data_IF_236906837413
#
_entry.id   IF_236906837413
#
_cell.length_a   1.000
_cell.length_b   1.000
_cell.length_c   1.000
_cell.angle_alpha   90.00
_cell.angle_beta   90.00
_cell.angle_gamma   90.00
#
_symmetry.space_group_name_H-M   'P 1'
#
loop_
_entity.id
_entity.type
_entity.pdbx_description
1 polymer ?
#
# COMPACT_ATOMS: atom_id res chain seq x y z
N UNK A 1 7.43 -74.26 -44.97
CA UNK A 1 6.84 -75.09 -43.48
C UNK A 1 6.64 -73.74 -42.26
N UNK A 2 5.38 -74.10 -41.85
CA UNK A 2 5.10 -73.79 -40.67
C UNK A 2 5.37 -72.98 -39.55
N UNK A 3 4.77 -72.10 -39.43
CA UNK A 3 3.74 -71.54 -38.10
C UNK A 3 5.07 -70.73 -37.45
N UNK A 4 4.83 -69.86 -36.61
CA UNK A 4 3.92 -69.59 -35.17
C UNK A 4 3.89 -68.17 -35.15
N UNK A 5 2.40 -67.88 -34.60
CA UNK A 5 1.90 -66.73 -34.09
C UNK A 5 2.62 -66.51 -32.16
N UNK A 6 2.33 -65.29 -31.67
CA UNK A 6 2.28 -64.95 -30.77
C UNK A 6 2.38 -63.89 -30.51
N UNK A 7 0.78 -63.59 -30.31
CA UNK A 7 0.50 -62.06 -30.08
C UNK A 7 0.40 -62.20 -28.24
N UNK A 8 1.39 -61.22 -27.85
CA UNK A 8 1.75 -60.76 -26.38
C UNK A 8 0.76 -59.52 -25.86
N UNK A 9 -0.15 -59.76 -25.54
CA UNK A 9 -1.10 -58.85 -25.23
C UNK A 9 -0.67 -57.96 -23.87
N UNK A 10 -0.10 -56.95 -23.48
CA UNK A 10 0.47 -55.70 -22.71
C UNK A 10 -0.48 -55.44 -21.67
N UNK A 11 -1.26 -55.84 -20.83
CA UNK A 11 -2.10 -54.93 -20.06
C UNK A 11 -1.41 -54.08 -19.28
N UNK A 12 -1.91 -52.73 -19.43
CA UNK A 12 -1.13 -51.65 -19.02
C UNK A 12 -2.59 -51.16 -17.85
N UNK A 13 -2.36 -51.69 -16.72
CA UNK A 13 -3.16 -50.91 -15.47
C UNK A 13 -2.77 -49.95 -15.01
N UNK A 14 -3.55 -48.83 -15.77
CA UNK A 14 -3.34 -47.63 -14.94
C UNK A 14 -3.73 -47.38 -13.90
N UNK A 15 -3.15 -47.26 -13.43
CA UNK A 15 -3.63 -46.43 -11.45
C UNK A 15 -3.76 -45.22 -11.69
N UNK A 16 -5.01 -44.55 -12.12
CA UNK A 16 -5.42 -43.14 -11.90
C UNK A 16 -5.47 -42.82 -10.52
N UNK A 17 -4.63 -42.48 -10.06
CA UNK A 17 -4.72 -41.66 -8.69
C UNK A 17 -5.38 -40.20 -8.85
N UNK A 18 -6.33 -40.03 -9.33
CA UNK A 18 -7.09 -38.37 -9.27
C UNK A 18 -6.98 -38.19 -8.08
N UNK A 19 -5.98 -37.22 -7.52
CA UNK A 19 -5.88 -36.15 -6.87
C UNK A 19 -6.58 -34.97 -6.66
N UNK A 20 -7.92 -35.11 -6.35
CA UNK A 20 -8.88 -33.75 -6.86
C UNK A 20 -8.12 -32.91 -5.56
N UNK A 21 -6.78 -32.15 -6.37
CA UNK A 21 -6.92 -30.83 -5.66
C UNK A 21 -7.90 -30.17 -6.50
N UNK A 22 -9.45 -29.91 -5.53
CA UNK A 22 -9.65 -28.45 -5.52
C UNK A 22 -8.88 -27.30 -5.32
N UNK A 23 -8.51 -26.77 -6.30
CA UNK A 23 -7.51 -25.51 -6.39
C UNK A 23 -8.73 -24.54 -5.85
N UNK A 24 -8.65 -23.69 -4.75
CA UNK A 24 -9.52 -22.87 -4.04
C UNK A 24 -8.81 -21.91 -5.03
N UNK A 25 -10.00 -21.59 -6.11
CA UNK A 25 -9.52 -20.32 -6.59
C UNK A 25 -10.22 -19.40 -5.72
N UNK A 26 -9.38 -18.62 -4.71
CA UNK A 26 -10.26 -17.63 -4.18
C UNK A 26 -10.58 -16.75 -5.16
N UNK A 27 -11.64 -16.57 -5.08
CA UNK A 27 -12.56 -15.67 -6.47
C UNK A 27 -12.31 -14.32 -5.36
N UNK A 28 -11.49 -13.54 -5.60
CA UNK A 28 -11.60 -11.88 -5.06
C UNK A 28 -12.77 -11.74 -5.42
N UNK A 29 -13.57 -11.45 -4.34
CA UNK A 29 -14.86 -10.57 -5.22
C UNK A 29 -14.17 -9.04 -5.53
N UNK A 30 -14.49 -8.77 -6.49
CA UNK A 30 -13.86 -7.15 -6.94
C UNK A 30 -15.19 -6.31 -6.97
N UNK A 31 -15.29 -5.77 -5.50
CA UNK A 31 -16.03 -4.80 -5.28
C UNK A 31 -15.59 -4.40 -3.82
N UNK A 32 -14.79 -4.46 -3.43
CA UNK A 32 -14.36 -4.08 -2.39
C UNK A 32 -13.98 -2.06 -2.74
N UNK A 33 -14.89 -1.69 -2.27
CA UNK A 33 -15.27 0.00 -2.39
C UNK A 33 -14.53 0.30 -1.29
N UNK A 34 -13.16 0.15 -1.21
CA UNK A 34 -12.63 0.76 0.35
C UNK A 34 -12.43 2.51 -0.10
N UNK A 35 -13.01 3.02 1.22
CA UNK A 35 -13.34 4.85 0.29
C UNK A 35 -11.88 5.61 0.74
N UNK A 36 -10.70 4.58 1.19
CA UNK A 36 -9.47 5.55 0.82
C UNK A 36 -8.69 5.38 -0.30
N UNK A 37 -8.91 4.67 -1.31
CA UNK A 37 -8.35 4.02 -2.20
C UNK A 37 -8.51 5.65 -3.27
N UNK A 38 -7.75 6.44 -3.58
CA UNK A 38 -6.90 7.15 -4.33
C UNK A 38 -5.87 8.58 -3.85
N UNK A 39 -5.97 9.56 -4.14
CA UNK A 39 -5.02 10.43 -3.73
C UNK A 39 -6.26 11.75 -2.53
N UNK A 40 -5.08 11.85 -1.73
CA UNK A 40 -5.80 12.72 -0.63
C UNK A 40 -4.12 13.99 -0.60
N UNK A 41 -4.89 15.03 -0.27
CA UNK A 41 -4.31 16.54 0.41
C UNK A 41 -4.19 16.75 1.36
N UNK A 42 -3.78 18.10 2.47
CA UNK A 42 -3.69 18.73 3.23
C UNK A 42 -2.94 19.72 2.38
N UNK A 43 -3.36 20.71 2.80
CA UNK A 43 -2.62 22.29 2.53
C UNK A 43 -1.92 22.49 3.76
N UNK A 44 -0.92 23.50 3.50
CA UNK A 44 -0.46 24.46 4.94
C UNK A 44 0.19 25.75 4.14
N UNK A 45 0.03 26.72 4.07
CA UNK A 45 0.49 27.62 3.27
C UNK A 45 0.65 27.09 1.64
N UNK A 46 1.69 27.55 1.26
CA UNK A 46 2.45 26.65 0.07
C UNK A 46 3.02 25.53 0.04
N UNK A 47 2.59 24.81 1.05
CA UNK A 47 2.61 23.60 1.16
C UNK A 47 1.86 22.54 0.73
N UNK A 48 1.81 21.38 0.23
CA UNK A 48 1.12 20.37 -0.02
C UNK A 48 1.05 19.02 0.53
N UNK A 49 0.89 18.31 1.53
CA UNK A 49 1.12 16.97 1.67
C UNK A 49 0.06 16.02 1.20
N UNK A 50 0.60 15.40 0.39
CA UNK A 50 0.15 14.29 -0.44
C UNK A 50 0.12 13.03 -0.56
N UNK A 51 -0.90 12.22 -0.32
CA UNK A 51 -0.76 10.61 -0.14
C UNK A 51 -2.05 10.15 -1.38
N UNK A 52 -1.01 8.86 -1.90
CA UNK A 52 -1.65 7.88 -2.97
C UNK A 52 -2.13 6.67 -2.31
N UNK A 53 -3.28 6.39 -2.14
CA UNK A 53 -3.66 4.94 -1.71
C UNK A 53 -4.33 3.85 -2.99
N UNK A 54 -3.63 2.87 -2.69
CA UNK A 54 -4.46 1.56 -3.64
C UNK A 54 -4.67 0.20 -3.00
N UNK A 55 -5.22 -0.41 -3.91
CA UNK A 55 -5.46 -1.95 -3.78
C UNK A 55 -3.52 -2.81 -4.35
N UNK A 56 -3.13 -3.20 -3.39
CA UNK A 56 -2.06 -4.77 -4.11
C UNK A 56 -3.33 -5.80 -4.65
N UNK A 57 -2.62 -6.67 -4.90
CA UNK A 57 -2.77 -8.30 -5.67
C UNK A 57 -3.72 -9.01 -4.46
N UNK A 58 -3.44 -8.36 -3.21
CA UNK A 58 -3.90 -8.95 -2.28
C UNK A 58 -5.44 -8.84 -1.76
N UNK A 59 -5.65 -7.61 -2.04
CA UNK A 59 -6.46 -6.82 -1.84
C UNK A 59 -6.07 -5.68 -0.68
N UNK A 60 -5.02 -5.88 0.01
CA UNK A 60 -4.77 -4.98 0.81
C UNK A 60 -4.50 -3.31 0.21
N UNK A 61 -4.60 -2.31 1.54
CA UNK A 61 -3.88 -0.66 0.99
C UNK A 61 -2.68 -0.71 0.79
N UNK A 62 -2.19 -0.15 -0.19
CA UNK A 62 -0.89 -0.08 -0.42
C UNK A 62 -1.07 1.94 -0.57
N UNK A 63 0.01 2.15 -0.29
CA UNK A 63 0.83 3.70 -0.20
C UNK A 63 1.81 4.32 -0.69
N UNK A 64 1.84 5.47 -1.09
CA UNK A 64 2.84 6.85 -0.86
C UNK A 64 2.69 7.99 -0.73
N UNK A 65 3.75 8.34 -0.10
CA UNK A 65 3.89 10.15 0.08
C UNK A 65 4.23 10.87 -0.66
N UNK A 66 4.31 12.21 -0.56
CA UNK A 66 4.89 13.13 -0.94
C UNK A 66 4.89 14.44 -0.22
N UNK A 67 5.40 15.37 -0.19
CA UNK A 67 5.67 16.66 0.19
C UNK A 67 5.82 17.65 -0.70
N UNK A 68 4.95 18.63 -1.13
CA UNK A 68 5.47 19.49 -2.59
C UNK A 68 4.92 20.90 -1.93
N UNK A 69 5.77 21.58 -2.20
CA UNK A 69 5.49 23.25 -2.22
C UNK A 69 5.34 23.79 -3.53
N UNK A 70 4.64 24.80 -3.38
CA UNK A 70 4.64 25.65 -4.76
C UNK A 70 4.65 26.73 -4.49
N UNK A 71 5.88 27.03 -5.70
CA UNK A 71 6.34 28.41 -5.72
C UNK A 71 5.58 29.61 -5.88
N UNK A 72 6.24 30.85 -6.51
CA UNK A 72 5.29 32.59 -6.56
C UNK A 72 4.66 31.77 -7.85
N UNK A 73 4.79 31.30 -8.87
CA UNK A 73 4.08 30.94 -9.90
C UNK A 73 3.29 30.08 -10.05
N UNK A 74 2.84 29.56 -8.73
CA UNK A 74 1.86 28.26 -8.41
C UNK A 74 2.33 26.87 -8.63
N UNK A 75 3.29 26.84 -9.22
CA UNK A 75 4.23 25.46 -9.77
C UNK A 75 4.07 24.35 -8.48
N UNK A 76 4.07 23.65 -8.47
CA UNK A 76 4.39 22.48 -7.64
C UNK A 76 5.81 21.48 -7.67
N UNK A 77 6.78 21.86 -6.74
CA UNK A 77 7.69 20.96 -6.85
C UNK A 77 8.09 20.18 -5.58
N UNK A 78 8.58 19.08 -6.02
CA UNK A 78 8.77 17.92 -4.80
C UNK A 78 9.89 18.44 -3.63
N UNK A 79 9.61 18.54 -2.53
CA UNK A 79 10.30 18.54 -1.67
C UNK A 79 10.79 16.96 -1.07
N UNK A 80 9.87 16.35 -0.93
CA UNK A 80 10.57 14.78 -0.76
C UNK A 80 9.53 14.07 -1.45
N UNK A 81 9.64 12.72 -1.50
CA UNK A 81 8.77 11.55 -2.30
C UNK A 81 8.94 9.77 -1.62
N UNK A 82 8.29 9.28 -0.97
CA UNK A 82 8.55 8.38 -0.34
C UNK A 82 8.98 7.11 -1.81
N UNK A 83 8.22 7.20 -2.53
CA UNK A 83 8.22 6.35 -4.13
C UNK A 83 9.62 7.55 -4.63
N UNK A 84 10.73 6.38 -4.28
CA UNK A 84 12.26 7.22 -4.97
C UNK A 84 12.93 5.93 -5.63
N UNK A 85 13.67 6.18 -6.34
CA UNK A 85 14.58 5.26 -7.35
C UNK A 85 15.72 4.65 -6.00
N UNK A 86 15.89 3.62 -6.33
CA UNK A 86 17.04 2.64 -5.46
C UNK A 86 18.11 2.36 -5.84
N UNK A 87 18.04 2.70 -7.29
CA UNK A 87 19.29 1.98 -7.89
C UNK A 87 18.84 0.71 -9.16
N UNK A 88 19.25 0.68 -9.74
CA UNK A 88 19.20 -0.88 -11.00
C UNK A 88 18.03 -0.53 -11.57
N UNK A 89 17.01 0.61 -11.73
CA UNK A 89 15.60 0.74 -12.55
C UNK A 89 14.73 -0.31 -11.54
N UNK A 90 15.02 -0.05 -9.80
CA UNK A 90 14.15 -0.37 -8.93
C UNK A 90 13.77 1.12 -8.16
N UNK A 91 12.14 0.70 -8.08
CA UNK A 91 11.96 2.02 -7.20
C UNK A 91 11.19 1.61 -5.60
N UNK A 92 11.43 2.03 -4.46
CA UNK A 92 10.61 2.26 -3.25
C UNK A 92 9.52 1.45 -3.35
N UNK A 93 9.51 0.18 -2.54
CA UNK A 93 8.04 -0.39 -2.99
C UNK A 93 6.86 0.39 -1.94
N UNK A 94 5.88 0.09 -1.32
CA UNK A 94 4.53 0.83 -1.32
C UNK A 94 5.12 1.28 0.57
N UNK A 95 4.80 2.10 0.95
CA UNK A 95 5.75 2.61 2.56
C UNK A 95 4.25 2.75 3.54
N UNK A 96 2.92 2.60 2.84
CA UNK A 96 1.81 2.48 3.59
C UNK A 96 1.49 1.13 3.57
N UNK A 97 1.16 0.03 4.15
CA UNK A 97 0.61 -0.93 4.11
C UNK A 97 -0.73 -1.26 5.24
N UNK A 98 -1.65 -1.48 4.90
CA UNK A 98 -2.86 -1.73 5.71
C UNK A 98 -4.14 -2.19 5.33
N UNK A 99 -4.89 -2.49 5.97
CA UNK A 99 -6.73 -2.92 5.82
C UNK A 99 -7.60 -1.80 6.44
N UNK A 100 -8.68 -1.78 5.64
CA UNK A 100 -9.93 -0.91 6.11
C UNK A 100 -11.03 -1.95 6.86
N UNK A 101 -11.71 -1.77 7.13
CA UNK A 101 -13.49 -1.92 7.86
C UNK A 101 -14.31 -1.02 7.33
N UNK A 102 -14.05 -0.21 6.11
CA UNK A 102 -15.08 0.32 5.74
C UNK A 102 -14.98 2.13 6.40
N UNK A 103 -14.80 2.38 7.09
CA UNK A 103 -14.62 3.02 7.94
C UNK A 103 -13.47 3.78 8.84
N UNK A 104 -12.76 3.19 9.11
CA UNK A 104 -11.21 3.09 9.55
C UNK A 104 -10.16 2.65 8.56
N UNK A 105 -8.96 2.50 8.39
CA UNK A 105 -7.64 2.55 8.42
C UNK A 105 -6.87 2.35 9.36
N UNK A 106 -6.25 1.18 9.23
CA UNK A 106 -5.15 0.63 10.34
C UNK A 106 -4.35 0.41 9.52
N UNK A 107 -3.00 0.75 9.54
CA UNK A 107 -1.66 0.80 8.52
C UNK A 107 -0.29 0.61 9.62
N UNK A 108 0.37 0.20 8.94
CA UNK A 108 2.13 0.78 9.20
C UNK A 108 2.11 1.84 8.13
N UNK A 109 3.07 2.79 8.61
CA UNK A 109 4.04 3.46 7.42
C UNK A 109 5.37 3.36 7.67
N UNK A 110 6.48 3.50 7.13
CA UNK A 110 7.40 4.04 6.72
C UNK A 110 7.56 5.25 6.33
N UNK A 111 9.02 5.98 6.98
CA UNK A 111 9.05 7.14 6.50
C UNK A 111 10.46 7.49 6.03
N UNK A 112 11.11 6.61 4.57
CA UNK A 112 11.82 6.62 4.04
C UNK A 112 12.80 8.09 3.47
N UNK A 113 11.99 8.72 3.88
CA UNK A 113 12.37 10.27 3.60
C UNK A 113 13.87 11.07 4.13
N UNK A 114 13.68 10.46 5.97
CA UNK A 114 14.17 10.79 6.70
C UNK A 114 15.71 11.12 6.68
N UNK A 115 16.32 12.32 7.05
CA UNK A 115 18.26 12.59 6.59
C UNK A 115 18.70 11.74 7.76
N UNK A 116 19.00 10.56 7.43
CA UNK A 116 19.91 10.25 8.68
C UNK A 116 20.90 9.15 8.45
N UNK A 117 22.26 9.28 8.56
CA UNK A 117 23.27 8.27 8.06
C UNK A 117 23.45 7.26 7.98
N UNK A 118 22.52 6.76 9.37
CA UNK A 118 22.93 5.23 9.99
C UNK A 118 21.39 4.55 9.72
N UNK A 119 20.52 5.21 9.41
CA UNK A 119 18.95 4.57 9.36
C UNK A 119 18.24 4.84 7.90
N UNK A 120 17.90 4.10 7.17
CA UNK A 120 16.70 4.27 5.85
C UNK A 120 15.49 4.83 6.24
N UNK A 121 14.67 4.62 7.07
CA UNK A 121 13.48 4.78 7.74
C UNK A 121 13.15 4.81 8.80
N UNK A 122 11.92 5.10 9.13
CA UNK A 122 11.53 5.40 10.55
C UNK A 122 9.99 4.57 10.56
N UNK A 123 9.81 3.50 11.28
CA UNK A 123 8.58 2.96 11.28
C UNK A 123 7.58 3.54 12.33
N UNK A 124 6.11 3.54 11.77
CA UNK A 124 4.65 4.00 12.81
C UNK A 124 3.60 3.41 12.39
N UNK A 125 2.96 3.65 13.25
CA UNK A 125 1.50 2.95 13.25
C UNK A 125 0.46 4.39 12.36
N UNK A 126 -0.15 3.74 11.51
CA UNK A 126 -1.02 5.11 10.74
C UNK A 126 -2.75 4.55 11.07
N UNK A 127 -3.01 5.31 11.78
CA UNK A 127 -4.53 5.39 11.38
C UNK A 127 -5.20 6.55 10.84
N UNK A 128 -6.28 6.26 10.04
CA UNK A 128 -7.35 7.44 8.82
C UNK A 128 -8.51 6.51 8.99
N UNK A 129 -9.07 8.07 9.50
CA UNK A 129 -10.60 7.70 9.94
C UNK A 129 -11.63 8.53 8.79
N UNK A 130 -12.78 7.87 8.15
CA UNK A 130 -13.60 8.94 7.53
C UNK A 130 -14.59 9.96 8.19
N UNK A 131 -14.46 11.46 8.02
CA UNK A 131 -14.94 12.53 8.70
C UNK A 131 -16.36 12.51 7.93
N UNK A 132 -15.88 12.73 6.37
CA UNK A 132 -16.88 12.99 5.59
C UNK A 132 -17.18 12.10 3.85
N UNK A 133 -17.66 11.52 4.02
CA UNK A 133 -17.89 10.38 2.66
C UNK A 133 -18.41 11.25 1.20
N UNK A 134 -18.49 12.99 1.04
CA UNK A 134 -18.48 13.76 0.23
C UNK A 134 -19.91 13.49 -0.07
N UNK A 135 -20.80 13.04 0.33
CA UNK A 135 -22.50 12.91 0.11
C UNK A 135 -23.27 14.09 -0.72
N UNK A 136 -22.41 15.17 -0.76
CA UNK A 136 -22.86 16.34 -0.90
C UNK A 136 -22.61 16.74 -2.18
N UNK A 137 -23.31 17.67 -3.02
CA UNK A 137 -22.89 17.85 -4.48
C UNK A 137 -21.30 19.67 -3.97
N UNK A 138 -20.64 19.01 -4.62
CA UNK A 138 -19.42 19.45 -4.63
C UNK A 138 -18.28 19.94 -3.20
N UNK A 139 -18.84 18.60 -2.16
CA UNK A 139 -18.40 18.25 -1.67
C UNK A 139 -17.39 17.12 -1.26
N UNK A 140 -15.42 17.24 -1.05
CA UNK A 140 -14.46 16.32 -0.94
C UNK A 140 -14.67 15.60 0.25
N UNK A 141 -14.41 14.27 -0.04
CA UNK A 141 -14.48 13.35 1.35
C UNK A 141 -13.58 13.72 2.03
N UNK A 142 -13.51 13.51 3.18
CA UNK A 142 -12.40 13.72 4.43
C UNK A 142 -12.01 12.75 5.33
N UNK A 143 -10.78 13.07 5.81
CA UNK A 143 -10.21 11.81 6.75
C UNK A 143 -9.52 12.51 7.73
N UNK A 144 -9.33 12.12 9.15
CA UNK A 144 -8.38 12.15 9.65
C UNK A 144 -7.04 11.28 9.30
N UNK A 145 -5.43 12.24 9.84
CA UNK A 145 -4.69 11.07 9.24
C UNK A 145 -3.37 11.40 10.30
N UNK A 146 -2.98 9.93 11.45
CA UNK A 146 -2.63 10.03 12.23
C UNK A 146 -1.47 9.32 12.56
N UNK A 147 -0.27 9.25 12.55
CA UNK A 147 1.01 8.50 12.85
C UNK A 147 1.01 8.59 14.23
N UNK A 148 1.92 7.57 14.33
CA UNK A 148 2.03 6.94 15.97
C UNK A 148 3.43 6.98 15.89
N UNK A 149 4.74 6.85 16.14
CA UNK A 149 5.97 6.61 15.87
C UNK A 149 6.20 4.87 16.86
N UNK A 150 6.35 3.81 16.35
CA UNK A 150 6.90 2.35 16.97
C UNK A 150 7.93 2.78 17.80
N UNK A 151 8.09 3.23 19.03
CA UNK A 151 9.12 2.85 20.39
C UNK A 151 9.71 1.60 20.30
N UNK A 152 9.76 0.85 19.38
CA UNK A 152 10.38 -0.10 19.60
C UNK A 152 11.65 -0.76 20.27
N UNK A 153 12.72 -0.96 19.87
CA UNK A 153 14.17 -1.62 20.28
C UNK A 153 14.97 0.18 20.13
N UNK A 154 14.10 1.38 20.01
CA UNK A 154 14.67 2.63 20.47
C UNK A 154 15.85 2.74 21.63
N UNK A 155 17.11 3.23 21.41
CA UNK A 155 17.62 3.50 22.48
C UNK A 155 17.13 5.01 23.50
N UNK A 156 17.44 5.48 24.55
CA UNK A 156 16.67 6.02 25.08
C UNK A 156 17.65 7.80 24.05
N UNK A 157 18.44 7.53 23.86
CA UNK A 157 19.55 8.96 22.76
C UNK A 157 18.42 9.06 21.27
N UNK A 158 17.75 7.74 20.92
CA UNK A 158 17.00 8.22 20.17
C UNK A 158 16.35 9.16 19.68
N UNK A 159 16.68 10.54 19.21
CA UNK A 159 15.70 11.77 18.91
C UNK A 159 15.23 11.15 17.71
N UNK A 160 15.56 10.65 16.53
CA UNK A 160 14.58 10.55 15.27
C UNK A 160 13.44 11.11 15.08
N UNK A 161 12.75 11.71 14.39
CA UNK A 161 11.61 11.95 14.10
C UNK A 161 11.09 11.79 12.44
N UNK A 162 9.70 11.64 12.51
CA UNK A 162 8.89 11.35 10.94
C UNK A 162 9.24 12.97 10.59
N UNK A 163 9.12 13.04 9.17
CA UNK A 163 9.14 14.12 8.40
C UNK A 163 8.02 14.45 8.09
N UNK A 164 6.88 13.37 7.55
CA UNK A 164 5.36 12.98 8.03
C UNK A 164 4.39 14.16 8.91
N UNK A 165 3.89 15.13 8.37
CA UNK A 165 2.87 15.73 8.87
C UNK A 165 1.89 14.57 9.88
N UNK A 166 1.45 14.93 11.03
CA UNK A 166 0.63 13.65 11.05
C UNK A 166 -0.47 14.67 12.61
N UNK A 167 -1.91 14.38 12.83
CA UNK A 167 -2.47 15.26 13.28
C UNK A 167 -3.29 16.26 12.46
N UNK A 168 -3.79 15.26 11.28
CA UNK A 168 -4.34 16.58 10.15
C UNK A 168 -5.45 15.99 9.59
N UNK A 169 -6.35 16.48 8.89
CA UNK A 169 -7.57 16.37 7.97
C UNK A 169 -6.83 16.38 6.37
N UNK A 170 -6.86 15.18 5.62
CA UNK A 170 -6.89 14.95 5.08
C UNK A 170 -8.49 15.62 4.00
N UNK A 171 -8.43 15.73 2.66
CA UNK A 171 -9.11 15.67 1.42
C UNK A 171 -8.95 15.19 0.27
N UNK A 172 -9.72 14.06 0.12
CA UNK A 172 -9.63 13.18 -1.21
C UNK A 172 -9.97 14.11 -2.18
N UNK A 173 -8.85 14.13 -3.44
CA UNK A 173 -8.81 14.68 -4.81
C UNK A 173 -9.01 13.79 -5.49
N UNK A 174 -10.24 14.68 -6.87
CA UNK A 174 -10.07 13.23 -7.57
C UNK A 174 -9.26 13.56 -9.04
#
# INVERSE_FOLDING_TARGET
MRLFITTIIFLLISCGASTNVKAQTKTVSQNINTPFVGTWEWENGNQIFRIQLFLDEDGDIGGHYSLLQTNSNGIPTVIYKSNKDIGHGLTYGSVIYGSSNGTLLKAGIDDNTINNPNYTHISGSLTMEIINTGNCIGCSPTATWKIKEKKDLRLETDDRTFNIPTDIILTKVH
#
